data_IF_559540265206
#
_entry.id   IF_559540265206
#
_cell.length_a   1.000
_cell.length_b   1.000
_cell.length_c   1.000
_cell.angle_alpha   90.00
_cell.angle_beta   90.00
_cell.angle_gamma   90.00
#
_symmetry.space_group_name_H-M   'P 1'
#
loop_
_entity.id
_entity.type
_entity.pdbx_description
1 polymer ?
#
# COMPACT_ATOMS: atom_id res chain seq x y z
N UNK A 1 -13.05 -2.39 -5.64
CA UNK A 1 -11.76 -2.82 -6.01
C UNK A 1 -11.16 -1.55 -7.06
N UNK A 2 -9.77 -1.55 -6.60
CA UNK A 2 -8.71 -0.46 -6.67
C UNK A 2 -8.15 -1.31 -8.10
N UNK A 3 -8.03 -2.08 -8.88
CA UNK A 3 -7.41 -2.66 -9.56
C UNK A 3 -7.41 -1.56 -10.80
N UNK A 4 -6.62 -1.08 -11.53
CA UNK A 4 -6.18 -0.60 -12.78
C UNK A 4 -6.35 1.00 -12.67
N UNK A 5 -6.74 1.60 -11.61
CA UNK A 5 -6.68 2.87 -11.44
C UNK A 5 -5.61 3.61 -10.83
N UNK A 6 -4.73 4.81 -10.72
CA UNK A 6 -3.78 5.12 -11.20
C UNK A 6 -4.50 5.55 -9.02
N UNK A 7 -2.96 5.60 -8.53
CA UNK A 7 -2.61 5.57 -7.26
C UNK A 7 -2.59 7.12 -6.66
N UNK A 8 -3.21 7.52 -5.57
CA UNK A 8 -2.77 8.53 -5.37
C UNK A 8 -2.26 9.00 -4.21
N UNK A 9 -1.66 8.22 -3.66
CA UNK A 9 -1.38 7.48 -2.19
C UNK A 9 0.29 7.08 -2.58
N UNK A 10 1.18 7.02 -1.47
CA UNK A 10 2.15 5.86 -1.43
C UNK A 10 1.60 4.79 -0.87
N UNK A 11 1.80 3.35 -1.06
CA UNK A 11 1.80 2.09 0.07
C UNK A 11 2.81 1.68 -0.37
N UNK A 12 3.57 1.02 1.61
CA UNK A 12 4.72 1.17 1.65
C UNK A 12 4.66 -0.12 2.96
N UNK A 13 5.23 -1.31 2.48
CA UNK A 13 5.58 -1.93 4.41
C UNK A 13 7.08 -1.79 4.78
N UNK A 14 6.81 -1.59 5.96
CA UNK A 14 7.59 -2.01 7.04
C UNK A 14 7.96 -2.96 8.05
N UNK A 15 8.56 -3.44 8.62
CA UNK A 15 10.44 -3.10 8.28
C UNK A 15 10.61 -4.12 6.87
N UNK A 16 11.32 -3.49 5.86
CA UNK A 16 11.88 -2.84 5.55
C UNK A 16 12.26 -1.61 5.02
N UNK A 17 10.92 -1.27 4.83
CA UNK A 17 10.52 0.33 4.22
C UNK A 17 10.21 0.43 2.81
N UNK A 18 10.08 -0.62 1.90
CA UNK A 18 9.68 -0.74 0.11
C UNK A 18 8.91 -0.42 -0.03
N UNK A 19 8.84 0.43 -1.10
CA UNK A 19 7.68 0.95 -1.52
C UNK A 19 7.37 -0.25 -2.38
N UNK A 20 5.40 -0.39 -2.33
CA UNK A 20 4.40 -1.56 -3.31
C UNK A 20 3.89 -0.78 -4.35
N UNK A 21 3.62 0.69 -4.00
CA UNK A 21 2.84 1.09 -5.32
C UNK A 21 2.98 2.76 -4.79
N UNK A 22 3.44 3.67 -5.59
CA UNK A 22 3.69 5.05 -6.12
C UNK A 22 2.71 6.09 -6.32
N UNK A 23 2.23 7.05 -5.51
CA UNK A 23 1.78 8.07 -6.35
C UNK A 23 1.66 8.35 -7.62
N UNK A 24 0.36 8.33 -8.90
CA UNK A 24 0.39 8.42 -10.10
C UNK A 24 0.64 6.31 -10.82
N UNK A 25 1.21 5.84 -9.97
CA UNK A 25 1.42 4.55 -10.18
C UNK A 25 0.21 4.12 -10.80
N UNK A 26 -0.43 2.84 -12.03
CA UNK A 26 -1.43 2.17 -12.10
C UNK A 26 -1.13 0.86 -11.07
N UNK A 27 -2.66 1.04 -10.11
CA UNK A 27 -2.24 -0.25 -9.03
C UNK A 27 -3.25 -1.36 -10.26
N UNK A 28 -1.87 -2.81 -10.02
CA UNK A 28 -1.82 -3.90 -10.76
C UNK A 28 -2.11 -5.29 -9.40
N UNK A 29 -2.75 -5.84 -9.70
CA UNK A 29 -3.29 -7.14 -8.98
C UNK A 29 -2.21 -7.61 -8.30
N UNK A 30 -0.77 -7.08 -8.67
CA UNK A 30 0.33 -8.09 -8.37
C UNK A 30 0.75 -6.78 -7.07
N UNK A 31 0.73 -5.94 -6.84
CA UNK A 31 0.38 -5.03 -5.97
C UNK A 31 -0.54 -5.07 -5.16
N UNK A 32 -1.27 -5.19 -5.11
CA UNK A 32 -2.46 -6.02 -4.33
C UNK A 32 -2.32 -7.27 -3.99
N UNK A 33 -2.01 -8.28 -4.37
CA UNK A 33 -1.47 -8.96 -3.65
C UNK A 33 -0.51 -8.94 -3.00
N UNK A 34 0.52 -8.72 -3.27
CA UNK A 34 1.53 -8.20 -2.33
C UNK A 34 1.25 -7.77 -1.08
N UNK A 35 0.55 -6.77 -1.43
CA UNK A 35 0.01 -6.15 -0.08
C UNK A 35 -0.94 -6.94 0.84
N UNK A 36 -1.78 -8.09 0.50
CA UNK A 36 -2.50 -9.21 1.04
C UNK A 36 -1.63 -9.77 1.67
N UNK A 37 -0.44 -10.48 1.06
CA UNK A 37 0.45 -10.87 1.68
C UNK A 37 1.56 -10.99 2.36
N UNK A 38 1.83 -9.42 2.52
CA UNK A 38 2.69 -8.81 3.57
C UNK A 38 1.71 -8.54 4.78
N UNK A 39 0.81 -8.39 4.54
CA UNK A 39 -0.40 -8.30 5.84
C UNK A 39 -0.51 -9.71 6.39
N UNK A 40 -0.87 -11.05 5.96
CA UNK A 40 -0.88 -12.24 6.25
C UNK A 40 0.13 -12.59 6.71
N UNK A 41 1.76 -12.22 6.60
CA UNK A 41 2.80 -12.13 7.27
C UNK A 41 2.98 -11.09 8.39
N UNK A 42 2.06 -10.55 8.69
CA UNK A 42 1.97 -10.18 10.16
C UNK A 42 3.01 -8.65 9.66
N UNK A 43 3.49 -8.42 8.57
CA UNK A 43 4.24 -7.06 8.25
C UNK A 43 3.27 -5.90 8.37
N UNK A 44 3.54 -4.62 8.25
CA UNK A 44 2.67 -3.76 8.86
C UNK A 44 3.34 -2.96 6.94
N UNK A 45 1.82 -2.97 6.52
CA UNK A 45 1.61 -2.29 5.64
C UNK A 45 1.05 -0.40 5.81
N UNK A 46 1.72 0.68 5.19
CA UNK A 46 1.12 1.57 5.36
C UNK A 46 0.63 2.03 4.09
N UNK A 47 -0.50 3.57 4.44
CA UNK A 47 -0.97 3.80 3.06
C UNK A 47 -2.02 3.18 2.78
N UNK A 48 -2.49 2.41 3.20
CA UNK A 48 -3.95 1.45 3.11
C UNK A 48 -4.96 2.30 3.78
N UNK A 49 -5.00 2.96 4.64
CA UNK A 49 -5.57 3.71 5.68
C UNK A 49 -6.87 5.18 4.66
N UNK A 50 -8.11 4.69 5.17
CA UNK A 50 -8.95 5.42 4.93
C UNK A 50 -8.65 7.28 5.11
N UNK A 51 -8.90 8.03 4.34
CA UNK A 51 -9.02 9.36 4.47
C UNK A 51 -8.97 9.77 6.41
N UNK A 52 -8.00 9.99 6.74
CA UNK A 52 -8.11 10.52 8.49
C UNK A 52 -6.98 9.86 9.22
N UNK A 53 -6.53 8.78 9.10
CA UNK A 53 -5.78 8.01 9.46
C UNK A 53 -4.01 8.35 8.93
N UNK A 54 -3.73 9.48 9.52
CA UNK A 54 -2.60 10.07 9.73
C UNK A 54 -2.31 9.75 10.80
N UNK A 55 -1.01 9.04 11.28
CA UNK A 55 -0.65 8.64 12.39
C UNK A 55 0.76 9.09 11.99
N UNK A 56 1.17 11.06 12.13
CA UNK A 56 2.98 11.52 12.29
C UNK A 56 2.77 11.25 13.56
N UNK A 57 3.81 10.60 14.43
CA UNK A 57 4.09 11.46 15.68
C UNK A 57 4.85 12.64 15.86
#
# INVERSE_FOLDING_TARGET
MCIGKKSKTYVYSYPPGIPIVIPGEKITKEAVNTVNQYMEAGIKVYGLTKEGDFQWE
#
